data_IF_701606650857
#
_entry.id   IF_701606650857
#
_cell.length_a   1.000
_cell.length_b   1.000
_cell.length_c   1.000
_cell.angle_alpha   90.00
_cell.angle_beta   90.00
_cell.angle_gamma   90.00
#
_symmetry.space_group_name_H-M   'P 1'
#
loop_
_entity.id
_entity.type
_entity.pdbx_description
1 polymer ?
#
# COMPACT_ATOMS: atom_id res chain seq x y z
N UNK A 1 16.09 -14.62 42.69
CA UNK A 1 16.14 -15.37 41.50
C UNK A 1 15.76 -14.49 40.46
N UNK A 2 16.62 -14.25 39.28
CA UNK A 2 16.97 -13.38 38.51
C UNK A 2 16.38 -13.81 36.67
N UNK A 3 14.76 -13.55 36.86
CA UNK A 3 14.10 -13.96 35.64
C UNK A 3 14.67 -12.75 34.83
N UNK A 4 15.13 -12.89 33.78
CA UNK A 4 15.58 -12.09 32.84
C UNK A 4 14.14 -11.73 32.02
N UNK A 5 13.53 -10.73 31.34
CA UNK A 5 12.24 -10.44 30.98
C UNK A 5 12.41 -10.97 29.79
N UNK A 6 11.68 -11.90 28.76
CA UNK A 6 11.99 -12.33 27.34
C UNK A 6 12.21 -11.13 26.65
N UNK A 7 12.58 -10.89 26.09
CA UNK A 7 13.39 -10.36 24.71
C UNK A 7 11.41 -10.47 24.05
N UNK A 8 10.96 -9.55 24.50
CA UNK A 8 9.51 -9.56 23.27
C UNK A 8 9.42 -9.24 21.92
N UNK A 9 9.37 -10.16 21.14
CA UNK A 9 9.65 -9.47 19.64
C UNK A 9 8.18 -9.31 19.03
N UNK A 10 7.51 -8.39 20.16
CA UNK A 10 6.65 -6.99 20.03
C UNK A 10 7.53 -6.17 20.54
N UNK A 11 8.46 -5.43 20.90
CA UNK A 11 9.04 -4.24 20.56
C UNK A 11 8.64 -3.24 19.95
N UNK A 12 7.10 -2.84 20.55
CA UNK A 12 6.42 -1.84 19.82
C UNK A 12 6.79 -0.24 19.69
N UNK A 13 8.02 0.05 19.93
CA UNK A 13 8.58 1.08 20.12
C UNK A 13 9.04 1.85 18.38
N UNK A 14 7.64 1.14 17.57
CA UNK A 14 7.75 2.62 16.82
C UNK A 14 7.31 4.27 17.29
N UNK A 15 7.77 4.87 16.70
CA UNK A 15 8.27 6.16 16.84
C UNK A 15 6.18 6.45 16.29
N UNK A 16 4.99 7.23 17.32
CA UNK A 16 4.11 7.23 16.56
C UNK A 16 3.98 7.96 15.52
N UNK A 17 5.24 9.07 15.05
CA UNK A 17 4.95 9.96 13.92
C UNK A 17 5.53 8.81 12.74
N UNK A 18 5.85 7.94 12.59
CA UNK A 18 6.75 6.73 11.19
C UNK A 18 5.00 6.98 10.78
N UNK A 19 5.22 7.53 9.87
CA UNK A 19 4.05 7.37 8.82
C UNK A 19 4.00 6.06 7.72
N UNK A 20 2.62 5.27 7.95
CA UNK A 20 2.63 4.00 7.40
C UNK A 20 3.86 3.47 6.10
N UNK A 21 4.42 2.73 5.75
CA UNK A 21 5.31 2.43 4.45
C UNK A 21 4.28 1.67 3.84
N UNK A 22 3.49 1.48 3.63
CA UNK A 22 1.87 0.93 2.87
C UNK A 22 1.21 2.42 2.35
N UNK A 23 1.18 3.32 3.20
CA UNK A 23 0.13 4.50 3.10
C UNK A 23 1.19 5.45 2.25
N UNK A 24 2.27 5.87 2.42
CA UNK A 24 3.92 6.62 1.63
C UNK A 24 3.81 5.79 0.16
N UNK A 25 3.38 4.52 0.24
CA UNK A 25 3.30 3.88 -1.42
C UNK A 25 2.38 4.07 -2.09
N UNK A 26 0.98 3.81 -1.78
CA UNK A 26 -0.16 4.18 -1.89
C UNK A 26 -0.31 5.48 -2.08
N UNK A 27 0.46 6.73 -1.72
CA UNK A 27 0.40 7.91 -2.00
C UNK A 27 1.55 8.18 -3.86
N UNK A 28 2.71 6.99 -3.68
CA UNK A 28 3.19 7.46 -4.72
C UNK A 28 2.44 7.02 -6.14
N UNK A 29 0.81 6.16 -5.99
CA UNK A 29 0.70 5.25 -6.85
C UNK A 29 -0.98 6.64 -7.72
N UNK A 30 -0.97 7.61 -6.91
CA UNK A 30 -2.22 8.67 -7.30
C UNK A 30 -3.47 7.96 -7.06
N UNK A 31 -3.21 6.48 -6.18
CA UNK A 31 -4.78 6.13 -5.64
C UNK A 31 -5.12 6.04 -3.87
N UNK A 32 -4.19 7.26 -3.88
CA UNK A 32 -4.75 7.56 -2.37
C UNK A 32 -6.43 7.78 -1.88
N UNK A 33 -6.65 8.31 -2.12
CA UNK A 33 -8.12 9.01 -2.37
C UNK A 33 -9.10 7.82 -2.24
N UNK A 34 -8.82 6.65 -2.83
CA UNK A 34 -9.52 5.31 -2.88
C UNK A 34 -8.95 4.87 -1.71
N UNK A 35 -7.88 4.76 -1.42
CA UNK A 35 -7.35 4.24 -0.44
C UNK A 35 -8.13 4.48 1.12
N UNK A 36 -8.18 5.51 1.14
CA UNK A 36 -8.45 6.60 2.36
C UNK A 36 -9.80 6.38 2.46
N UNK A 37 -10.93 6.79 1.01
CA UNK A 37 -12.43 6.53 1.21
C UNK A 37 -12.75 4.86 1.67
N UNK A 38 -12.14 3.68 1.30
CA UNK A 38 -12.57 2.46 1.54
C UNK A 38 -11.80 2.22 3.18
N UNK A 39 -11.01 3.13 3.59
CA UNK A 39 -11.03 2.80 5.21
C UNK A 39 -11.47 3.67 5.67
N UNK A 40 -12.39 4.49 5.26
CA UNK A 40 -13.19 4.81 5.96
C UNK A 40 -14.69 4.22 6.04
N UNK A 41 -14.95 3.90 4.66
CA UNK A 41 -16.48 3.23 4.51
C UNK A 41 -15.69 1.49 5.77
N UNK A 42 -14.53 1.00 6.02
CA UNK A 42 -14.36 0.22 6.73
C UNK A 42 -14.39 0.47 8.27
N UNK A 43 -13.68 1.73 8.29
CA UNK A 43 -13.78 2.25 10.01
C UNK A 43 -15.91 2.54 10.58
N UNK A 44 -16.17 2.81 9.50
CA UNK A 44 -18.24 3.19 10.00
C UNK A 44 -18.53 1.46 9.97
N UNK A 45 -18.16 1.01 8.68
CA UNK A 45 -19.35 -0.87 8.74
C UNK A 45 -18.73 -1.49 9.36
N UNK A 46 -17.24 -1.53 9.76
CA UNK A 46 -16.48 -3.02 10.51
C UNK A 46 -16.71 -4.02 10.08
N UNK A 47 -17.55 -4.05 8.38
CA UNK A 47 -17.56 -4.92 7.51
C UNK A 47 -17.26 -4.94 5.92
N UNK A 48 -15.89 -4.87 5.25
CA UNK A 48 -15.58 -4.84 4.14
C UNK A 48 -16.20 -5.32 3.02
N UNK A 49 -17.22 -6.57 3.20
CA UNK A 49 -18.07 -6.67 2.48
C UNK A 49 -19.07 -5.70 1.84
N UNK A 50 -19.54 -5.01 2.72
CA UNK A 50 -20.35 -3.69 2.46
C UNK A 50 -19.70 -2.69 1.63
N UNK A 51 -18.52 -2.78 1.90
CA UNK A 51 -17.57 -1.94 1.14
C UNK A 51 -16.79 -2.48 -0.52
N UNK A 52 -17.71 -2.96 -0.58
CA UNK A 52 -17.01 -3.64 -2.29
C UNK A 52 -17.45 -2.64 -2.91
N UNK A 53 -17.94 -1.79 -3.39
CA UNK A 53 -17.95 -0.50 -4.29
C UNK A 53 -16.49 0.37 -3.90
N UNK A 54 -15.70 0.61 -2.97
CA UNK A 54 -14.95 1.39 -2.64
C UNK A 54 -13.57 0.71 -3.18
N UNK A 55 -13.87 -0.89 -2.21
CA UNK A 55 -12.85 -2.29 -2.86
C UNK A 55 -12.33 -1.90 -4.44
N UNK A 56 -13.93 -1.86 -5.46
CA UNK A 56 -13.44 -2.63 -6.50
C UNK A 56 -12.76 -0.87 -7.10
N UNK A 57 -13.24 0.31 -7.13
CA UNK A 57 -12.40 1.53 -7.41
C UNK A 57 -10.97 1.67 -6.93
N UNK A 58 -10.76 1.33 -5.82
CA UNK A 58 -9.12 0.93 -5.84
C UNK A 58 -8.67 0.05 -6.05
N UNK A 59 -9.12 -1.24 -6.77
CA UNK A 59 -8.35 -1.97 -7.63
C UNK A 59 -8.37 -1.24 -8.46
N UNK A 60 -9.00 -1.31 -9.55
CA UNK A 60 -9.19 -0.27 -10.88
C UNK A 60 -8.17 0.89 -10.90
N UNK A 61 -8.21 1.40 -10.11
CA UNK A 61 -7.19 2.38 -10.32
C UNK A 61 -5.48 1.65 -9.60
N UNK A 62 -5.41 0.86 -9.34
CA UNK A 62 -4.26 0.24 -8.68
C UNK A 62 -3.78 -0.58 -9.89
N UNK A 63 -5.03 -1.09 -10.61
CA UNK A 63 -4.17 -2.14 -11.65
C UNK A 63 -4.00 -1.46 -12.84
N UNK A 64 -4.91 -0.32 -13.24
CA UNK A 64 -4.15 1.32 -14.11
C UNK A 64 -2.76 1.50 -13.74
N UNK A 65 -2.00 1.58 -12.77
CA UNK A 65 -1.31 2.13 -12.56
C UNK A 65 0.37 1.06 -12.58
N UNK A 66 -0.41 -0.39 -12.16
CA UNK A 66 0.63 -1.27 -12.27
C UNK A 66 0.83 -1.43 -13.77
N UNK A 67 -0.66 -1.33 -14.34
CA UNK A 67 -0.52 -1.40 -16.05
C UNK A 67 0.56 -0.44 -16.82
N UNK A 68 0.63 0.96 -16.46
CA UNK A 68 1.53 1.80 -16.84
C UNK A 68 2.85 1.71 -16.46
N UNK A 69 2.91 1.40 -15.23
CA UNK A 69 4.29 0.80 -14.64
C UNK A 69 4.81 -0.20 -15.29
N UNK A 70 4.32 -1.68 -15.20
CA UNK A 70 4.67 -2.73 -16.45
C UNK A 70 5.14 -2.04 -17.63
N UNK A 71 4.00 -0.76 -18.65
CA UNK A 71 4.91 -0.61 -19.35
C UNK A 71 6.02 0.67 -19.37
N UNK A 72 6.07 1.35 -18.83
CA UNK A 72 7.22 2.13 -18.63
C UNK A 72 8.68 1.47 -18.09
N UNK A 73 8.29 -0.14 -17.73
CA UNK A 73 9.97 -1.01 -17.51
C UNK A 73 9.65 -1.51 -18.79
N UNK A 74 8.89 -2.11 -19.48
CA UNK A 74 9.07 -2.41 -21.09
C UNK A 74 9.92 -1.67 -22.07
N UNK A 75 9.48 -0.55 -21.86
CA UNK A 75 9.95 0.56 -22.82
C UNK A 75 11.66 0.79 -22.03
N UNK A 76 11.92 0.84 -21.10
CA UNK A 76 13.30 1.03 -20.33
C UNK A 76 13.82 -0.30 -20.62
N UNK A 77 13.77 -1.34 -20.70
CA UNK A 77 14.23 -2.74 -21.29
C UNK A 77 14.63 -2.77 -22.96
N UNK A 78 13.87 -2.09 -23.59
CA UNK A 78 13.79 -2.13 -25.21
C UNK A 78 14.67 -1.03 -25.29
N UNK A 79 15.00 0.62 -24.51
CA UNK A 79 15.89 1.55 -24.29
C UNK A 79 17.00 1.10 -24.33
N UNK A 80 17.21 0.13 -23.28
CA UNK A 80 18.52 0.00 -22.67
C UNK A 80 19.16 -1.43 -23.87
N UNK A 81 18.43 -2.02 -24.68
CA UNK A 81 18.99 -2.88 -25.75
C UNK A 81 19.04 -2.57 -27.02
N UNK A 82 18.75 -1.35 -26.88
CA UNK A 82 19.04 -0.69 -28.42
C UNK A 82 20.38 0.08 -28.43
N UNK A 83 20.99 0.26 -27.25
CA UNK A 83 21.92 0.93 -27.00
C UNK A 83 23.09 -0.19 -27.21
N UNK A 84 22.92 -1.17 -27.27
CA UNK A 84 24.42 -1.97 -27.40
C UNK A 84 24.41 -2.31 -28.53
#
# INVERSE_FOLDING_TARGET
MASAPPSSPHNRSRSEDEEDPVDTMISKTGCAELHYTLLDCMAEHQDWRKCQTEVLKFKECMSAYQNTRKEQLLKQKTSATESV
#
